data_IF_189382608452
#
_entry.id   IF_189382608452
#
_cell.length_a   1.000
_cell.length_b   1.000
_cell.length_c   1.000
_cell.angle_alpha   90.00
_cell.angle_beta   90.00
_cell.angle_gamma   90.00
#
_symmetry.space_group_name_H-M   'P 1'
#
loop_
_entity.id
_entity.type
_entity.pdbx_description
1 polymer ?
#
# COMPACT_ATOMS: atom_id res chain seq x y z
N UNK A 1 -8.69 0.68 -19.16
CA UNK A 1 -8.62 1.79 -18.90
C UNK A 1 -7.35 1.51 -17.65
N UNK A 2 -6.59 1.92 -17.58
CA UNK A 2 -5.27 1.36 -15.91
C UNK A 2 -4.32 2.97 -15.86
N UNK A 3 -3.79 3.07 -15.18
CA UNK A 3 -2.59 3.73 -14.74
C UNK A 3 -1.07 3.32 -14.87
N UNK A 4 -0.27 3.83 -16.04
CA UNK A 4 0.74 2.95 -16.41
C UNK A 4 1.77 4.64 -16.18
N UNK A 5 2.96 3.93 -15.00
CA UNK A 5 3.80 4.49 -14.55
C UNK A 5 5.15 3.95 -15.53
N UNK A 6 5.64 5.23 -16.00
CA UNK A 6 6.95 4.48 -16.75
C UNK A 6 8.29 5.30 -16.75
N UNK A 7 8.90 4.24 -16.25
CA UNK A 7 10.28 4.46 -16.27
C UNK A 7 10.52 6.11 -14.89
N UNK A 8 9.51 5.75 -14.29
CA UNK A 8 9.61 6.93 -13.01
C UNK A 8 11.29 7.23 -12.41
N UNK A 9 11.87 8.12 -11.94
CA UNK A 9 13.16 8.69 -11.80
C UNK A 9 12.67 10.30 -10.96
N UNK A 10 12.87 9.87 -9.40
CA UNK A 10 12.96 11.19 -8.64
C UNK A 10 14.22 11.23 -8.15
N UNK A 11 14.71 12.57 -8.27
CA UNK A 11 16.04 12.76 -6.67
C UNK A 11 15.64 14.00 -6.32
N UNK A 12 15.93 13.99 -5.10
CA UNK A 12 15.88 15.67 -4.62
C UNK A 12 17.16 15.98 -4.01
N UNK A 13 17.54 16.73 -3.81
CA UNK A 13 19.33 17.07 -3.94
C UNK A 13 19.88 16.63 -3.83
N UNK A 14 20.11 15.55 -5.01
CA UNK A 14 21.49 14.60 -5.33
C UNK A 14 20.94 13.41 -4.57
N UNK A 15 19.76 13.30 -3.58
CA UNK A 15 19.19 11.79 -2.89
C UNK A 15 18.12 11.30 -4.11
N UNK A 16 18.67 9.84 -4.87
CA UNK A 16 17.34 8.95 -5.49
C UNK A 16 16.53 8.86 -4.19
N UNK A 17 15.23 9.16 -4.67
CA UNK A 17 14.63 8.32 -3.93
C UNK A 17 12.86 7.45 -4.84
N UNK A 18 13.16 7.33 -5.78
CA UNK A 18 12.73 6.65 -7.05
C UNK A 18 13.77 6.30 -7.91
N UNK A 19 14.05 5.39 -8.83
CA UNK A 19 15.09 4.47 -9.78
C UNK A 19 14.32 3.56 -10.61
N UNK A 20 14.10 4.54 -11.80
CA UNK A 20 13.46 3.82 -13.06
C UNK A 20 11.86 2.99 -13.09
N UNK A 21 11.12 3.34 -11.83
CA UNK A 21 9.98 2.41 -11.51
C UNK A 21 8.87 2.37 -13.00
N UNK A 22 8.48 1.11 -13.04
CA UNK A 22 7.44 0.75 -14.51
C UNK A 22 6.67 -0.29 -13.67
N UNK A 23 5.26 0.37 -13.84
CA UNK A 23 4.04 0.03 -13.03
C UNK A 23 2.74 0.15 -14.12
N UNK A 24 1.85 -1.10 -13.48
CA UNK A 24 0.82 -0.60 -14.39
C UNK A 24 -0.35 -1.00 -13.20
N UNK A 25 -1.45 -0.01 -13.04
CA UNK A 25 -2.37 0.15 -11.89
C UNK A 25 -3.66 -0.39 -12.70
N UNK A 26 -4.36 -1.60 -12.73
CA UNK A 26 -5.28 -1.88 -13.75
C UNK A 26 -6.40 -1.67 -12.74
N UNK A 27 -7.38 -0.96 -13.80
CA UNK A 27 -8.98 -0.96 -12.97
C UNK A 27 -9.78 -2.24 -12.09
N UNK A 28 -10.58 -1.71 -11.38
CA UNK A 28 -11.16 -2.60 -10.22
C UNK A 28 -10.54 -3.33 -9.24
N UNK A 29 -9.27 -3.22 -8.68
CA UNK A 29 -8.83 -4.31 -7.87
C UNK A 29 -8.22 -2.82 -6.51
N UNK A 30 -7.85 -4.07 -5.51
CA UNK A 30 -7.19 -3.44 -4.29
C UNK A 30 -6.17 -3.72 -4.14
N UNK A 31 -4.69 -2.98 -4.63
CA UNK A 31 -3.48 -2.83 -4.17
C UNK A 31 -3.25 -2.37 -3.47
N UNK A 32 -1.75 -3.11 -2.67
CA UNK A 32 -1.18 -2.13 -1.53
C UNK A 32 0.17 -2.21 -2.18
N UNK A 33 0.44 -0.90 -1.61
CA UNK A 33 1.72 -0.24 -1.77
C UNK A 33 2.44 -0.25 -0.61
N UNK A 34 3.16 -1.36 -0.27
CA UNK A 34 4.19 -1.64 0.67
C UNK A 34 6.02 -1.04 0.34
N UNK A 35 6.36 -0.69 1.87
CA UNK A 35 7.84 -0.02 1.79
C UNK A 35 7.84 0.06 2.93
N UNK A 36 9.07 0.12 3.68
CA UNK A 36 9.41 1.01 5.11
C UNK A 36 9.28 2.41 4.88
N UNK A 37 9.37 2.62 5.75
CA UNK A 37 9.43 4.34 6.37
C UNK A 37 10.43 5.07 5.32
N UNK A 38 10.14 6.17 4.23
CA UNK A 38 10.87 6.65 3.93
C UNK A 38 11.15 6.08 2.21
N UNK A 39 10.58 4.72 1.96
CA UNK A 39 10.98 4.07 0.84
C UNK A 39 10.93 5.17 -0.55
N UNK A 40 9.40 5.99 -0.14
CA UNK A 40 9.50 6.87 -1.29
C UNK A 40 7.96 6.59 -2.08
N UNK A 41 7.57 5.67 -0.98
CA UNK A 41 5.94 5.45 -1.16
C UNK A 41 5.00 7.12 -1.65
N UNK A 42 5.05 8.08 -0.71
CA UNK A 42 4.03 9.01 -0.38
C UNK A 42 4.74 10.07 -2.13
N UNK A 43 6.15 9.21 -1.74
CA UNK A 43 6.71 10.45 -3.08
C UNK A 43 6.16 10.32 -4.97
N UNK A 44 5.66 8.63 -4.76
CA UNK A 44 5.68 8.03 -5.95
C UNK A 44 3.35 8.47 -6.02
N UNK A 45 2.86 8.30 -4.78
CA UNK A 45 1.69 8.61 -4.83
C UNK A 45 1.34 9.72 -5.16
N UNK A 46 1.95 11.10 -5.10
CA UNK A 46 2.44 12.59 -4.91
C UNK A 46 2.74 12.63 -6.70
N UNK A 47 3.57 11.86 -7.33
CA UNK A 47 3.72 11.92 -8.68
C UNK A 47 2.60 11.40 -9.48
N UNK A 48 1.83 10.56 -9.15
CA UNK A 48 0.78 9.92 -10.06
C UNK A 48 -0.05 10.95 -9.65
N UNK A 49 -0.14 11.26 -8.67
CA UNK A 49 -1.72 12.79 -8.77
C UNK A 49 -0.88 14.29 -9.21
N UNK A 50 0.26 14.43 -10.37
CA UNK A 50 0.60 15.43 -10.79
C UNK A 50 0.96 16.32 -9.15
N UNK A 51 0.91 15.88 -8.49
CA UNK A 51 1.58 17.08 -7.17
C UNK A 51 2.68 17.27 -7.31
N UNK A 52 3.89 16.35 -7.38
CA UNK A 52 5.41 16.21 -8.00
C UNK A 52 5.46 16.06 -9.25
N UNK A 53 5.81 16.87 -10.03
CA UNK A 53 6.44 16.55 -11.15
C UNK A 53 8.17 15.29 -11.20
N UNK A 54 7.90 14.36 -11.54
CA UNK A 54 9.31 13.39 -11.29
C UNK A 54 10.33 14.09 -12.14
N UNK A 55 11.82 13.42 -11.71
CA UNK A 55 12.78 14.36 -12.71
C UNK A 55 12.76 13.50 -13.84
N UNK A 56 12.61 12.56 -14.20
CA UNK A 56 12.41 12.02 -15.51
C UNK A 56 11.36 10.51 -15.83
N UNK A 57 10.89 10.27 -16.77
CA UNK A 57 9.59 9.26 -16.69
C UNK A 57 8.34 10.18 -17.20
N UNK A 58 7.12 9.15 -17.01
CA UNK A 58 6.10 9.86 -17.14
C UNK A 58 4.63 8.86 -16.43
N UNK A 59 3.53 9.79 -16.26
CA UNK A 59 2.59 9.25 -16.42
C UNK A 59 1.37 8.93 -16.36
N UNK A 60 0.50 7.99 -17.19
CA UNK A 60 -0.73 8.37 -18.03
C UNK A 60 -1.91 7.55 -16.96
N UNK A 61 -3.17 8.62 -17.29
CA UNK A 61 -4.29 7.76 -16.56
C UNK A 61 -5.26 7.23 -18.13
N UNK A 62 -5.27 6.45 -18.11
CA UNK A 62 -6.55 5.66 -19.19
C UNK A 62 -5.49 6.26 -21.24
N UNK A 63 -4.48 6.74 -20.95
CA UNK A 63 -3.65 6.93 -22.06
C UNK A 63 -3.67 8.26 -22.00
N UNK A 64 -4.16 9.06 -21.00
CA UNK A 64 -4.25 10.72 -21.12
C UNK A 64 -2.46 10.92 -20.08
N UNK A 65 -1.77 11.90 -20.49
CA UNK A 65 -0.43 12.02 -19.54
C UNK A 65 -1.64 12.71 -18.47
N UNK A 66 -0.87 12.47 -16.88
CA UNK A 66 -1.74 13.27 -15.99
C UNK A 66 -0.90 14.85 -15.67
N UNK A 67 0.36 15.08 -16.69
CA UNK A 67 1.10 16.34 -16.73
C UNK A 67 -0.21 17.72 -17.46
N UNK A 68 -0.30 18.62 -16.58
CA UNK A 68 -1.30 19.72 -16.62
C UNK A 68 -2.50 19.17 -17.35
N UNK A 69 -2.98 18.24 -17.39
CA UNK A 69 -4.11 17.68 -17.58
C UNK A 69 -5.11 17.20 -16.57
N UNK A 70 -6.19 17.79 -16.07
CA UNK A 70 -7.00 18.21 -15.15
C UNK A 70 -8.36 17.08 -15.83
N UNK A 71 -8.57 16.50 -16.77
CA UNK A 71 -9.52 15.49 -17.23
C UNK A 71 -8.68 14.30 -16.61
N UNK A 72 -7.65 14.00 -16.85
CA UNK A 72 -7.17 12.43 -16.25
C UNK A 72 -7.01 12.62 -14.48
N UNK A 73 -6.60 13.71 -14.41
CA UNK A 73 -6.63 14.08 -12.81
C UNK A 73 -7.81 13.50 -12.25
N UNK A 74 -8.96 14.59 -12.94
CA UNK A 74 -10.12 14.20 -12.41
C UNK A 74 -10.46 13.21 -11.85
N UNK A 75 -10.18 11.83 -12.45
CA UNK A 75 -10.24 10.36 -12.33
C UNK A 75 -9.87 9.85 -10.84
N UNK A 76 -9.00 11.05 -10.51
CA UNK A 76 -8.17 10.31 -9.42
C UNK A 76 -8.13 10.78 -7.99
N UNK A 77 -8.47 10.13 -6.82
CA UNK A 77 -8.26 11.11 -5.40
C UNK A 77 -7.05 10.56 -4.63
N UNK A 78 -6.25 11.70 -4.35
CA UNK A 78 -5.58 11.13 -3.38
C UNK A 78 -5.42 11.47 -1.68
N UNK A 79 -5.93 10.88 -0.78
CA UNK A 79 -6.07 11.09 0.49
C UNK A 79 -4.49 11.28 0.48
N UNK A 80 -4.02 11.77 1.29
CA UNK A 80 -2.79 12.19 1.74
C UNK A 80 -2.37 12.59 3.01
N UNK A 81 -1.28 11.81 3.68
CA UNK A 81 -0.97 12.41 5.21
C UNK A 81 -1.26 13.72 5.52
N UNK A 82 -0.52 14.54 4.73
CA UNK A 82 -0.71 15.75 5.04
C UNK A 82 -2.10 16.78 4.69
N UNK A 83 -2.52 17.22 5.81
CA UNK A 83 -3.83 18.36 5.20
C UNK A 83 -3.24 19.53 4.48
N UNK A 84 -4.85 19.25 3.18
CA UNK A 84 -4.34 20.68 3.00
C UNK A 84 -5.76 21.15 2.78
N UNK A 85 -6.56 21.04 3.62
CA UNK A 85 -7.52 21.62 4.17
C UNK A 85 -7.80 22.68 5.08
N UNK A 86 -8.33 23.82 4.72
CA UNK A 86 -8.84 25.21 5.61
C UNK A 86 -9.08 24.82 7.43
N UNK A 87 -7.93 25.24 7.95
CA UNK A 87 -8.35 24.76 9.31
C UNK A 87 -9.18 25.85 9.55
N UNK A 88 -10.21 27.09 9.00
CA UNK A 88 -11.34 27.47 9.65
C UNK A 88 -12.08 26.91 8.81
N UNK A 89 -12.64 26.20 8.33
CA UNK A 89 -13.44 25.47 7.25
C UNK A 89 -14.46 24.50 8.25
N UNK A 90 -15.26 24.61 7.95
CA UNK A 90 -16.38 23.38 8.85
C UNK A 90 -16.35 21.98 8.04
N UNK A 91 -16.84 20.78 8.31
CA UNK A 91 -16.16 19.66 8.00
C UNK A 91 -17.68 19.53 6.66
N UNK A 92 -18.34 19.75 6.94
CA UNK A 92 -19.89 20.25 6.71
C UNK A 92 -19.67 21.01 5.09
N UNK A 93 -18.65 22.28 5.12
CA UNK A 93 -18.11 23.12 3.50
C UNK A 93 -17.06 22.54 3.05
N UNK A 94 -16.35 21.75 3.46
CA UNK A 94 -15.40 21.30 2.85
C UNK A 94 -15.78 19.79 1.87
N UNK A 95 -16.56 18.69 2.81
CA UNK A 95 -17.56 17.80 1.73
C UNK A 95 -18.15 18.88 0.39
N UNK A 96 -18.93 19.84 0.49
CA UNK A 96 -19.47 20.72 -0.41
C UNK A 96 -18.32 21.01 -1.15
N UNK A 97 -17.18 21.85 -0.55
CA UNK A 97 -16.02 21.94 -1.66
C UNK A 97 -15.35 20.89 -2.34
N UNK A 98 -15.29 19.80 -1.96
CA UNK A 98 -15.03 18.37 -2.43
C UNK A 98 -16.20 18.23 -3.73
N UNK A 99 -17.16 18.06 -3.58
CA UNK A 99 -18.26 18.60 -4.85
C UNK A 99 -18.52 18.93 -5.92
N UNK A 100 -17.82 20.07 -5.66
CA UNK A 100 -17.61 21.00 -6.92
C UNK A 100 -16.55 20.62 -7.31
N UNK A 101 -15.61 20.00 -6.89
CA UNK A 101 -14.08 19.80 -7.90
C UNK A 101 -14.58 17.80 -8.15
N UNK A 102 -15.65 17.19 -8.10
CA UNK A 102 -15.36 15.96 -8.55
C UNK A 102 -16.45 15.68 -8.71
N UNK A 103 -17.68 16.68 -8.69
CA UNK A 103 -19.40 16.38 -9.13
C UNK A 103 -20.34 15.30 -8.09
N UNK A 104 -20.55 14.62 -8.77
CA UNK A 104 -21.69 13.23 -7.65
C UNK A 104 -21.26 13.10 -6.81
N UNK A 105 -21.02 13.89 -5.91
CA UNK A 105 -20.29 13.33 -4.04
C UNK A 105 -21.70 13.25 -3.67
N UNK A 106 -21.22 11.58 -2.74
CA UNK A 106 -22.51 11.27 -2.19
C UNK A 106 -22.75 11.86 -0.74
N UNK A 107 -23.29 12.73 -0.44
CA UNK A 107 -23.49 13.51 0.41
C UNK A 107 -24.72 12.32 1.93
N UNK A 108 -25.67 11.67 1.43
CA UNK A 108 -26.50 10.62 1.85
C UNK A 108 -25.28 9.61 2.85
N UNK A 109 -24.38 9.20 2.11
CA UNK A 109 -23.09 8.15 2.57
C UNK A 109 -22.31 9.08 3.57
N UNK A 110 -21.68 9.69 3.12
CA UNK A 110 -20.85 10.80 3.62
C UNK A 110 -21.78 11.29 4.96
N UNK A 111 -23.12 10.96 5.15
CA UNK A 111 -23.52 11.42 6.16
C UNK A 111 -23.66 10.28 7.27
N UNK A 112 -24.24 9.13 6.55
CA UNK A 112 -23.93 8.20 7.68
C UNK A 112 -22.61 7.47 7.67
N UNK A 113 -21.87 7.77 7.28
CA UNK A 113 -19.98 7.60 7.79
C UNK A 113 -19.51 8.81 9.23
N UNK A 114 -19.94 10.09 8.87
CA UNK A 114 -19.75 10.65 9.55
C UNK A 114 -20.59 10.88 10.69
N UNK A 115 -21.94 9.63 10.87
CA UNK A 115 -22.39 9.50 11.92
C UNK A 115 -21.79 7.80 12.97
N UNK A 116 -21.66 7.89 12.06
CA UNK A 116 -20.43 6.17 12.26
C UNK A 116 -19.60 6.13 13.15
N UNK A 117 -18.67 7.06 12.46
CA UNK A 117 -17.29 7.65 12.55
C UNK A 117 -17.55 8.33 13.98
N UNK A 118 -18.78 8.93 14.65
CA UNK A 118 -18.87 9.70 15.46
C UNK A 118 -18.38 11.61 15.32
N UNK A 119 -18.30 11.62 13.68
CA UNK A 119 -17.32 13.04 13.28
C UNK A 119 -18.71 14.35 13.45
N UNK A 120 -17.87 14.96 14.00
CA UNK A 120 -18.85 16.32 14.13
C UNK A 120 -18.75 17.36 12.54
N UNK A 121 -19.86 17.32 11.92
CA UNK A 121 -19.90 17.81 10.78
C UNK A 121 -19.79 19.82 10.90
N UNK A 122 -19.98 19.95 12.14
CA UNK A 122 -20.55 21.41 12.60
C UNK A 122 -18.95 21.63 12.84
N UNK A 123 -17.65 21.18 13.10
CA UNK A 123 -16.63 20.81 13.78
C UNK A 123 -16.00 21.77 12.94
N UNK A 124 -14.88 22.80 13.10
CA UNK A 124 -13.68 23.32 12.32
C UNK A 124 -12.66 22.36 11.84
N UNK A 125 -12.22 22.08 10.97
CA UNK A 125 -11.04 21.17 10.30
C UNK A 125 -9.86 21.09 11.41
N UNK A 126 -9.32 22.43 12.07
CA UNK A 126 -8.43 22.87 12.78
C UNK A 126 -8.48 22.55 13.73
N UNK A 127 -9.90 22.10 14.53
CA UNK A 127 -10.23 21.66 15.95
C UNK A 127 -10.27 19.83 15.65
N UNK A 128 -10.23 19.51 15.05
CA UNK A 128 -10.21 18.22 14.75
C UNK A 128 -8.89 17.39 15.41
N UNK A 129 -9.21 16.39 16.22
CA UNK A 129 -7.66 15.71 16.58
C UNK A 129 -7.30 14.68 15.05
N UNK A 130 -6.00 14.88 15.49
CA UNK A 130 -5.47 14.00 14.07
C UNK A 130 -6.29 12.03 13.74
N UNK A 131 -6.79 11.97 14.62
CA UNK A 131 -7.59 10.68 14.47
C UNK A 131 -8.55 11.35 13.36
N UNK A 132 -9.67 12.19 13.76
CA UNK A 132 -10.73 13.02 13.60
C UNK A 132 -10.62 13.48 12.25
N UNK A 133 -9.36 13.60 11.78
CA UNK A 133 -8.69 14.70 10.65
C UNK A 133 -8.41 13.68 9.29
N UNK A 134 -8.09 12.40 9.94
CA UNK A 134 -7.76 11.07 9.04
C UNK A 134 -9.28 10.44 8.50
N UNK A 135 -10.17 10.21 9.79
CA UNK A 135 -11.95 9.80 9.46
C UNK A 135 -12.11 10.76 8.46
N UNK A 136 -12.26 12.03 8.75
CA UNK A 136 -12.60 13.18 7.47
C UNK A 136 -12.17 12.77 5.99
N UNK A 137 -10.56 12.34 5.81
CA UNK A 137 -9.94 12.15 4.87
C UNK A 137 -10.53 11.26 4.11
N UNK A 138 -10.64 10.15 4.88
CA UNK A 138 -11.46 8.67 4.71
C UNK A 138 -12.68 8.32 4.14
N UNK A 139 -13.94 9.35 4.70
CA UNK A 139 -15.06 10.08 3.79
C UNK A 139 -15.04 10.38 3.41
N UNK A 140 -14.01 11.26 2.77
CA UNK A 140 -14.33 12.22 1.56
C UNK A 140 -13.63 10.95 0.46
N UNK A 141 -12.45 10.47 0.38
CA UNK A 141 -12.11 9.04 -0.42
C UNK A 141 -13.22 8.02 -0.66
N UNK A 142 -14.01 7.72 0.43
CA UNK A 142 -15.37 7.09 0.08
C UNK A 142 -16.31 7.11 -0.85
N UNK A 143 -16.04 9.12 -0.61
CA UNK A 143 -17.81 9.49 -1.20
C UNK A 143 -17.55 10.28 -2.50
N UNK A 144 -16.49 10.44 -3.12
CA UNK A 144 -15.79 11.08 -4.29
C UNK A 144 -16.34 9.66 -4.94
N UNK A 145 -16.97 10.30 -6.07
CA UNK A 145 -17.02 9.25 -7.99
C UNK A 145 -15.90 8.89 -8.40
N UNK A 146 -14.45 8.95 -8.60
CA UNK A 146 -13.67 8.51 -9.03
C UNK A 146 -12.96 7.07 -9.44
N UNK A 147 -12.37 6.83 -10.69
CA UNK A 147 -11.89 5.33 -10.59
C UNK A 147 -11.42 5.05 -9.55
N UNK A 148 -9.83 6.16 -9.17
CA UNK A 148 -8.30 5.67 -8.80
C UNK A 148 -9.23 6.13 -7.05
N UNK A 149 -8.66 5.39 -6.18
CA UNK A 149 -8.56 6.13 -5.07
C UNK A 149 -7.31 6.17 -4.08
N UNK A 150 -6.44 6.67 -4.23
CA UNK A 150 -5.39 6.26 -3.36
C UNK A 150 -5.28 6.72 -2.20
N UNK A 151 -4.46 6.15 -1.19
CA UNK A 151 -4.99 6.21 0.48
C UNK A 151 -3.48 6.44 0.65
N UNK A 152 -3.07 6.82 1.66
CA UNK A 152 -1.44 6.91 2.14
C UNK A 152 -2.05 7.02 3.40
N UNK A 153 -1.15 6.27 4.10
CA UNK A 153 -1.10 5.73 5.05
C UNK A 153 -2.67 5.90 6.38
N UNK A 154 -3.64 5.21 5.57
CA UNK A 154 -4.96 5.61 5.58
C UNK A 154 -5.51 5.63 7.41
N UNK A 155 -5.11 4.35 8.18
CA UNK A 155 -5.11 4.42 9.70
C UNK A 155 -4.86 5.07 10.19
N UNK A 156 -3.74 5.82 10.09
CA UNK A 156 -2.99 6.42 10.69
C UNK A 156 -3.30 7.33 11.84
N UNK A 157 -3.24 7.20 12.99
CA UNK A 157 -3.62 7.90 14.21
C UNK A 157 -5.33 7.40 14.73
N UNK A 158 -5.95 6.81 13.79
CA UNK A 158 -7.06 5.40 13.92
C UNK A 158 -6.86 4.43 15.53
N UNK A 159 -8.01 4.74 16.25
CA UNK A 159 -8.14 3.45 17.09
C UNK A 159 -8.47 2.21 16.52
N UNK A 160 -8.44 0.80 16.93
CA UNK A 160 -8.67 -0.14 16.67
C UNK A 160 -10.06 -0.53 16.07
N UNK A 161 -11.09 0.20 16.87
CA UNK A 161 -12.57 -0.02 16.31
C UNK A 161 -12.77 0.87 15.04
N UNK A 162 -11.92 2.10 14.87
CA UNK A 162 -12.35 2.94 13.91
C UNK A 162 -11.45 2.25 13.03
N UNK A 163 -10.26 1.76 12.71
CA UNK A 163 -9.95 1.10 11.69
C UNK A 163 -10.53 -0.04 11.32
N UNK A 164 -11.17 -0.96 11.72
CA UNK A 164 -12.04 -2.34 11.56
C UNK A 164 -13.43 -1.54 11.07
N UNK A 165 -13.73 -0.56 11.41
CA UNK A 165 -15.26 -0.18 10.86
C UNK A 165 -14.39 0.62 9.17
N UNK A 166 -13.65 1.35 9.20
CA UNK A 166 -12.99 1.76 7.82
C UNK A 166 -12.87 0.62 6.64
N UNK A 167 -12.09 -0.34 7.29
CA UNK A 167 -11.89 -1.50 6.10
C UNK A 167 -13.37 -2.06 5.73
N UNK A 168 -14.06 -2.58 7.16
CA UNK A 168 -15.53 -2.71 6.41
C UNK A 168 -16.18 -1.99 5.34
N UNK A 169 -16.04 -0.74 5.47
CA UNK A 169 -16.80 0.31 4.77
C UNK A 169 -16.06 0.62 3.80
N UNK A 170 -15.11 -0.28 3.29
CA UNK A 170 -14.11 0.39 2.23
C UNK A 170 -14.37 -1.04 1.13
N UNK A 171 -14.44 -2.15 2.00
CA UNK A 171 -15.21 -4.06 1.09
C UNK A 171 -16.30 -3.45 0.61
N UNK A 172 -17.57 -2.62 1.91
CA UNK A 172 -18.92 -2.88 1.31
C UNK A 172 -18.87 -1.52 0.16
N UNK A 173 -18.02 -0.55 -0.30
CA UNK A 173 -18.25 0.49 -1.12
C UNK A 173 -17.56 -0.62 -2.05
N UNK A 174 -16.37 -0.73 -2.33
CA UNK A 174 -15.86 -1.85 -3.36
C UNK A 174 -16.75 -2.65 -3.93
N UNK A 175 -17.60 -3.33 -3.26
CA UNK A 175 -18.32 -4.69 -3.86
C UNK A 175 -19.50 -4.20 -4.16
N UNK A 176 -20.01 -2.57 -3.81
CA UNK A 176 -21.12 -2.13 -4.41
C UNK A 176 -20.88 -1.08 -5.77
N UNK A 177 -19.89 -0.75 -5.75
CA UNK A 177 -19.23 0.29 -6.74
C UNK A 177 -17.56 -0.28 -7.20
N UNK A 178 -17.27 -1.12 -8.44
CA UNK A 178 -15.78 -1.75 -8.07
C UNK A 178 -15.68 -0.29 -8.73
N UNK A 179 -14.46 -0.11 -8.10
CA UNK A 179 -12.87 1.19 -8.36
C UNK A 179 -11.87 0.47 -7.61
N UNK A 180 -10.76 1.20 -8.30
CA UNK A 180 -9.15 0.87 -7.90
C UNK A 180 -8.95 1.55 -6.77
N UNK A 181 -8.31 0.65 -5.98
CA UNK A 181 -7.72 1.46 -4.42
C UNK A 181 -6.52 1.17 -4.93
N UNK A 182 -5.92 1.91 -4.03
CA UNK A 182 -4.34 2.02 -4.22
C UNK A 182 -3.94 2.23 -2.32
N UNK A 183 -3.42 1.14 -1.48
CA UNK A 183 -3.45 1.36 -0.17
C UNK A 183 -1.79 1.45 0.20
N UNK A 184 -1.46 2.66 0.87
CA UNK A 184 -0.14 2.68 0.74
C UNK A 184 0.10 2.96 2.58
N UNK A 185 0.67 1.56 3.40
CA UNK A 185 0.82 1.45 4.22
C UNK A 185 2.16 0.57 4.81
N UNK A 186 2.70 0.58 6.05
CA UNK A 186 3.83 -0.36 6.54
C UNK A 186 2.92 -0.98 7.65
N UNK A 187 1.51 -1.14 8.12
CA UNK A 187 0.46 -2.06 8.60
C UNK A 187 0.34 -2.83 7.99
N UNK A 188 0.63 -3.94 7.55
CA UNK A 188 0.84 -4.64 6.38
C UNK A 188 -0.35 -6.28 6.77
N UNK A 189 -0.52 -6.59 8.22
CA UNK A 189 -1.21 -7.40 8.92
C UNK A 189 -2.55 -6.90 8.31
N UNK A 190 -3.30 -5.78 8.86
CA UNK A 190 -4.18 -5.23 8.74
C UNK A 190 -4.97 -5.06 7.18
N UNK A 191 -3.97 -5.29 6.13
CA UNK A 191 -4.86 -4.95 4.83
C UNK A 191 -4.13 -6.62 4.19
N UNK A 192 -3.63 -7.11 4.39
CA UNK A 192 -3.19 -8.66 3.92
C UNK A 192 -4.65 -9.27 3.11
N UNK A 193 -5.57 -9.24 3.89
CA UNK A 193 -6.86 -10.08 3.40
C UNK A 193 -7.42 -9.06 2.50
N UNK A 194 -7.50 -7.71 2.17
CA UNK A 194 -8.00 -6.91 1.28
C UNK A 194 -7.51 -6.60 -0.07
N UNK A 195 -5.88 -6.62 -0.16
CA UNK A 195 -5.34 -6.79 -1.03
C UNK A 195 -5.51 -7.82 -2.22
N UNK A 196 -5.46 -7.47 -2.95
CA UNK A 196 -5.20 -8.47 -4.22
C UNK A 196 -4.40 -8.15 -5.28
N UNK A 197 -3.48 -7.31 -5.46
CA UNK A 197 -2.23 -7.42 -6.03
C UNK A 197 -1.51 -6.37 -4.98
N UNK A 198 0.25 -6.48 -4.68
CA UNK A 198 0.99 -6.00 -4.16
C UNK A 198 2.39 -5.40 -4.91
N UNK A 199 2.54 -4.03 -4.51
CA UNK A 199 3.80 -3.57 -5.07
C UNK A 199 4.50 -3.64 -3.42
N UNK A 200 5.54 -4.04 -3.53
CA UNK A 200 6.57 -3.51 -2.66
C UNK A 200 7.71 -2.94 -3.28
N UNK A 201 7.72 -1.21 -2.40
CA UNK A 201 8.74 -0.71 -2.74
C UNK A 201 10.28 -0.87 -1.92
N UNK A 202 11.60 -0.89 -2.36
CA UNK A 202 11.82 -1.14 -1.03
C UNK A 202 13.42 -0.61 -1.96
N UNK A 203 14.66 0.34 -1.91
CA UNK A 203 15.94 0.75 -2.48
C UNK A 203 15.98 1.30 -3.33
N UNK A 204 14.44 2.19 -3.33
CA UNK A 204 13.99 2.89 -4.65
C UNK A 204 13.56 2.60 -5.82
N UNK A 205 13.35 0.78 -5.94
CA UNK A 205 13.01 0.13 -7.14
C UNK A 205 11.69 -0.62 -6.16
N UNK A 206 10.80 -0.96 -7.08
CA UNK A 206 9.89 -2.04 -7.26
C UNK A 206 10.99 -3.59 -6.97
N UNK A 207 10.87 -4.41 -5.81
CA UNK A 207 11.32 -5.41 -5.55
C UNK A 207 10.31 -6.26 -5.75
N UNK A 208 9.09 -6.41 -5.48
CA UNK A 208 8.12 -7.15 -5.56
C UNK A 208 6.65 -6.40 -6.87
N UNK A 209 5.85 -7.00 -7.45
CA UNK A 209 5.02 -6.79 -8.34
C UNK A 209 4.36 -8.18 -8.86
N UNK A 210 2.82 -8.46 -8.12
CA UNK A 210 2.21 -9.32 -8.62
C UNK A 210 1.18 -9.82 -7.66
N UNK A 211 0.10 -10.67 -7.85
CA UNK A 211 -1.04 -11.14 -7.16
C UNK A 211 -0.63 -11.73 -6.08
N UNK A 212 -1.04 -11.41 -5.03
CA UNK A 212 -0.98 -11.50 -3.49
C UNK A 212 -0.74 -13.61 -3.79
N UNK A 213 -1.85 -13.68 -3.78
CA UNK A 213 -2.12 -15.34 -4.05
C UNK A 213 -1.05 -16.26 -4.49
N UNK A 214 -0.22 -15.51 -5.52
CA UNK A 214 0.79 -16.06 -6.48
C UNK A 214 1.87 -16.23 -6.03
N UNK A 215 2.24 -15.11 -4.84
CA UNK A 215 3.25 -14.63 -3.93
C UNK A 215 3.64 -15.26 -2.98
N UNK A 216 2.14 -15.48 -2.31
CA UNK A 216 2.50 -16.75 -1.25
C UNK A 216 2.43 -18.05 -1.49
N UNK A 217 2.05 -18.30 -2.79
CA UNK A 217 2.01 -19.72 -3.14
C UNK A 217 3.69 -20.29 -3.49
N UNK A 218 4.57 -18.93 -3.11
CA UNK A 218 5.93 -19.83 -3.69
C UNK A 218 6.46 -18.97 -2.32
N UNK A 219 5.89 -18.81 -1.77
CA UNK A 219 6.47 -17.96 -0.02
C UNK A 219 6.14 -19.19 1.24
N UNK A 220 7.50 -19.53 1.66
CA UNK A 220 7.58 -21.27 2.74
C UNK A 220 8.69 -20.40 3.62
N UNK A 221 7.87 -21.02 5.09
CA UNK A 221 8.42 -21.53 6.33
C UNK A 221 8.83 -22.64 6.18
N UNK A 222 10.13 -23.05 6.40
CA UNK A 222 10.85 -24.70 6.34
C UNK A 222 11.34 -24.45 7.87
N UNK A 223 10.55 -25.27 8.74
CA UNK A 223 11.41 -25.34 10.27
C UNK A 223 11.73 -27.22 10.45
N UNK A 224 12.76 -26.93 11.66
CA UNK A 224 13.22 -27.87 11.98
C UNK A 224 14.31 -27.99 12.93
N UNK A 225 14.60 -29.02 13.24
CA UNK A 225 15.98 -29.60 13.98
C UNK A 225 17.44 -28.36 12.44
N UNK A 226 17.95 -27.87 12.92
CA UNK A 226 19.21 -26.88 12.38
C UNK A 226 19.92 -27.93 11.28
N UNK A 227 20.38 -29.20 11.58
CA UNK A 227 21.12 -29.58 10.07
C UNK A 227 20.07 -30.26 9.15
N UNK A 228 19.33 -30.43 9.22
CA UNK A 228 17.71 -31.06 8.68
C UNK A 228 17.27 -30.26 7.95
N UNK A 229 16.94 -29.08 8.48
CA UNK A 229 16.38 -27.49 7.84
C UNK A 229 17.53 -26.91 6.69
N UNK A 230 18.86 -27.37 7.43
CA UNK A 230 19.95 -26.64 6.54
C UNK A 230 20.27 -27.49 4.67
N UNK A 231 20.09 -29.13 4.94
CA UNK A 231 20.10 -29.52 4.16
C UNK A 231 19.25 -29.93 3.35
N UNK A 232 18.07 -29.42 3.93
CA UNK A 232 16.60 -29.28 2.95
C UNK A 232 16.88 -27.97 2.09
N UNK A 233 16.98 -27.21 2.57
CA UNK A 233 17.12 -25.67 1.80
C UNK A 233 18.28 -25.33 1.39
N UNK A 234 19.25 -26.48 0.88
CA UNK A 234 20.63 -26.33 0.07
C UNK A 234 20.04 -26.21 -1.54
N UNK A 235 20.32 -24.97 -1.78
CA UNK A 235 20.40 -24.47 -3.57
C UNK A 235 18.80 -24.10 -3.50
N UNK A 236 17.90 -23.61 -2.48
CA UNK A 236 17.05 -23.11 -2.54
C UNK A 236 17.02 -21.38 -2.27
N UNK A 237 16.42 -20.72 -2.62
CA UNK A 237 16.64 -19.10 -2.26
C UNK A 237 15.94 -18.79 -1.24
N UNK A 238 16.89 -19.11 0.29
CA UNK A 238 16.80 -18.80 1.40
C UNK A 238 16.72 -16.91 1.66
N UNK A 239 15.29 -16.34 1.94
CA UNK A 239 15.10 -14.84 2.17
C UNK A 239 15.47 -14.59 3.64
N UNK A 240 15.43 -15.39 4.59
CA UNK A 240 15.97 -14.73 5.82
C UNK A 240 15.53 -16.38 6.45
N UNK A 241 16.09 -16.34 7.99
CA UNK A 241 16.11 -16.84 8.77
C UNK A 241 15.69 -16.94 10.40
N UNK A 242 14.94 -17.69 10.80
CA UNK A 242 15.18 -17.38 12.66
C UNK A 242 15.64 -18.76 13.78
N UNK A 243 16.11 -18.23 14.62
CA UNK A 243 16.27 -19.60 15.83
C UNK A 243 15.79 -19.56 16.85
N UNK A 244 15.26 -20.91 17.55
CA UNK A 244 14.82 -20.71 18.86
C UNK A 244 14.93 -22.12 19.24
N UNK A 245 16.42 -21.66 20.28
CA UNK A 245 16.60 -23.23 20.79
C UNK A 245 17.36 -23.92 19.53
N UNK A 246 17.18 -25.30 19.62
CA UNK A 246 17.90 -25.92 18.57
C UNK A 246 16.64 -25.61 17.65
N UNK A 247 15.38 -24.79 16.98
CA UNK A 247 14.93 -25.24 15.97
C UNK A 247 15.46 -24.31 15.82
N UNK A 248 15.89 -24.49 13.62
CA UNK A 248 15.78 -23.40 12.90
C UNK A 248 14.58 -23.14 12.02
N UNK A 249 14.43 -22.12 11.81
CA UNK A 249 13.25 -21.79 10.83
C UNK A 249 13.81 -21.04 9.42
N UNK A 250 13.84 -21.45 8.29
CA UNK A 250 14.38 -20.60 7.31
C UNK A 250 13.28 -20.19 6.30
N UNK A 251 13.22 -18.77 5.46
CA UNK A 251 12.03 -18.42 4.88
C UNK A 251 12.66 -18.45 3.21
N UNK A 252 11.80 -19.82 2.71
CA UNK A 252 12.42 -19.54 1.33
C UNK A 252 10.91 -18.41 0.41
N UNK A 253 12.11 -18.00 -0.55
CA UNK A 253 10.99 -17.89 -1.36
C UNK A 253 11.34 -18.37 -3.01
N UNK A 254 10.58 -19.15 -3.72
CA UNK A 254 11.13 -19.65 -4.55
C UNK A 254 9.83 -20.89 -4.95
N UNK A 255 10.24 -21.49 -6.20
CA UNK A 255 9.62 -23.18 -6.32
C UNK A 255 9.82 -24.09 -5.10
N UNK A 256 9.60 -25.04 -4.99
CA UNK A 256 10.07 -26.18 -4.43
C UNK A 256 9.86 -27.20 -5.53
N UNK A 257 10.95 -28.26 -4.64
CA UNK A 257 11.64 -29.41 -6.46
C UNK A 257 10.14 -30.18 -5.01
N UNK A 258 9.44 -30.53 -5.63
CA UNK A 258 8.41 -31.90 -5.34
C UNK A 258 8.70 -33.12 -5.20
N UNK A 259 10.07 -33.22 -6.34
CA UNK A 259 10.75 -34.49 -6.17
C UNK A 259 11.90 -35.05 -5.05
N UNK A 260 11.76 -33.82 -4.10
CA UNK A 260 12.74 -33.31 -2.71
C UNK A 260 12.18 -34.40 -1.52
N UNK A 261 12.94 -35.48 -1.09
CA UNK A 261 12.41 -35.93 0.10
C UNK A 261 12.67 -35.16 1.09
N UNK A 262 11.63 -34.49 1.80
CA UNK A 262 11.24 -34.08 2.91
C UNK A 262 11.57 -34.83 4.05
N UNK A 263 12.05 -34.88 4.96
CA UNK A 263 12.53 -35.22 6.00
C UNK A 263 11.51 -35.11 7.48
N UNK A 264 11.15 -36.63 7.99
CA UNK A 264 10.17 -36.50 9.16
C UNK A 264 10.55 -35.31 10.06
N UNK A 265 11.34 -34.54 10.17
CA UNK A 265 11.61 -33.53 11.32
C UNK A 265 11.88 -32.43 10.61
N UNK A 266 11.25 -32.10 9.73
CA UNK A 266 11.34 -30.34 8.75
C UNK A 266 9.40 -30.68 8.20
N UNK A 267 9.26 -29.28 9.03
CA UNK A 267 7.92 -28.71 8.30
C UNK A 267 7.75 -28.20 7.59
N UNK A 268 7.14 -27.66 6.39
CA UNK A 268 6.55 -26.76 5.84
C UNK A 268 5.48 -26.04 6.07
N UNK A 269 5.27 -24.62 6.06
CA UNK A 269 4.08 -24.37 6.08
C UNK A 269 4.38 -22.77 4.93
N UNK A 270 3.50 -21.87 4.56
CA UNK A 270 3.43 -20.81 3.50
C UNK A 270 3.41 -19.77 4.65
N UNK A 271 4.36 -18.60 4.14
CA UNK A 271 4.81 -17.92 4.53
C UNK A 271 2.96 -16.63 4.88
N UNK A 272 3.24 -15.88 5.90
CA UNK A 272 2.22 -14.48 5.51
C UNK A 272 2.59 -13.49 4.70
N UNK A 273 2.18 -12.46 4.27
CA UNK A 273 2.84 -11.06 3.72
C UNK A 273 3.75 -10.39 4.29
N UNK A 274 3.29 -10.78 5.93
CA UNK A 274 4.13 -9.71 6.54
C UNK A 274 5.27 -10.35 6.31
N UNK A 275 5.65 -11.32 6.81
CA UNK A 275 6.89 -11.82 7.35
C UNK A 275 7.44 -11.62 5.71
N UNK A 276 6.45 -11.94 4.79
CA UNK A 276 7.60 -12.48 3.27
C UNK A 276 8.11 -10.67 3.37
N UNK A 277 7.15 -9.68 3.41
CA UNK A 277 7.82 -8.46 3.78
C UNK A 277 9.05 -8.26 4.38
N UNK A 278 8.95 -8.39 5.05
CA UNK A 278 10.08 -8.35 6.44
C UNK A 278 11.21 -8.77 6.14
N UNK A 279 10.96 -10.38 5.70
CA UNK A 279 11.92 -11.12 5.08
C UNK A 279 13.17 -10.35 3.85
N UNK A 280 12.36 -9.88 2.84
CA UNK A 280 12.70 -9.69 1.44
C UNK A 280 13.23 -8.01 1.88
N UNK A 281 13.00 -7.37 2.84
CA UNK A 281 13.42 -6.17 3.09
C UNK A 281 14.71 -5.69 3.91
N UNK A 282 14.90 -6.50 4.49
CA UNK A 282 16.02 -6.82 5.58
C UNK A 282 16.98 -7.99 4.81
N UNK A 283 16.97 -8.80 4.20
CA UNK A 283 18.21 -9.29 3.73
C UNK A 283 19.68 -8.16 2.89
N UNK A 284 19.21 -6.72 2.73
CA UNK A 284 20.06 -5.87 1.95
C UNK A 284 20.26 -5.50 3.21
N UNK A 285 20.42 -5.27 4.54
CA UNK A 285 21.28 -4.29 5.20
C UNK A 285 22.60 -5.50 5.68
N UNK A 286 22.36 -6.82 6.07
CA UNK A 286 23.83 -7.60 6.10
C UNK A 286 24.86 -8.15 4.95
N UNK A 287 24.33 -7.66 3.96
CA UNK A 287 25.66 -7.46 2.72
C UNK A 287 26.31 -5.97 2.67
N UNK A 288 25.79 -5.11 3.20
CA UNK A 288 26.24 -3.88 2.80
C UNK A 288 27.66 -3.41 4.36
N UNK A 289 27.91 -4.02 5.46
CA UNK A 289 28.82 -4.10 6.13
C UNK A 289 30.19 -4.41 6.26
N UNK A 290 30.27 -4.86 4.95
CA UNK A 290 31.99 -5.29 4.78
C UNK A 290 32.46 -4.83 3.76
N UNK A 291 32.43 -3.55 3.73
CA UNK A 291 33.55 -2.75 3.24
C UNK A 291 33.37 -1.23 3.86
N UNK A 292 34.70 -1.14 4.66
CA UNK A 292 35.10 -0.63 5.22
C UNK A 292 36.56 -0.81 5.34
#
# INVERSE_FOLDING_TARGET
MSIQIQAIQQVFHKHVVLDNLNLTIEPNKIYGLLGRNGAGKSTLLNIISNRIQPTSGRVEIDGESVHDNDRALGKLFLMSEVDLYSERSKVAQLFKLTAQFYGDFDFDYAARLAKAFGLDTNARFGKLSTGYRSIFKLILALCVPVNYVFLDEPVLGLDANHRDLFYQELIETYSERPRTFVISTHLIEEIANLIEHVFVLDNHHIVVNGEVSDILAKAYLISGPQTDVQQYTDGLNVIGEDHLGSITAEYVYGALDNNRPIPDTVQIEHLDLQKLFVSLTNTKEASGNHEH
#
